data_IF_966355709300
#
_entry.id   IF_966355709300
#
_cell.length_a   1.000
_cell.length_b   1.000
_cell.length_c   1.000
_cell.angle_alpha   90.00
_cell.angle_beta   90.00
_cell.angle_gamma   90.00
#
_symmetry.space_group_name_H-M   'P 1'
#
loop_
_entity.id
_entity.type
_entity.pdbx_description
1 polymer ?
#
# COMPACT_ATOMS: atom_id res chain seq x y z
N UNK A 1 0.39 34.45 -22.05
CA UNK A 1 0.30 32.80 -21.29
C UNK A 1 0.60 32.08 -22.29
N UNK A 2 1.52 31.43 -21.91
CA UNK A 2 2.02 29.96 -22.85
C UNK A 2 1.46 28.96 -21.74
N UNK A 3 0.54 28.32 -23.15
CA UNK A 3 0.13 26.89 -22.10
C UNK A 3 0.91 26.05 -22.39
N UNK A 4 1.34 25.33 -21.21
CA UNK A 4 2.85 24.71 -20.86
C UNK A 4 1.64 23.92 -20.62
N UNK A 5 1.04 22.63 -21.70
CA UNK A 5 0.61 21.18 -21.85
C UNK A 5 2.09 20.49 -21.87
N UNK A 6 2.21 20.52 -20.84
CA UNK A 6 3.60 18.86 -20.06
C UNK A 6 2.27 17.57 -20.70
N UNK A 7 1.80 17.46 -21.82
CA UNK A 7 1.69 15.90 -21.79
C UNK A 7 3.61 15.36 -21.68
N UNK A 8 3.23 14.48 -20.19
CA UNK A 8 3.71 13.52 -19.89
C UNK A 8 3.69 12.66 -21.30
N UNK A 9 4.73 12.87 -22.43
CA UNK A 9 5.03 11.49 -23.16
C UNK A 9 5.50 10.40 -22.56
N UNK A 10 4.87 9.84 -22.01
CA UNK A 10 5.52 8.35 -21.60
C UNK A 10 6.75 7.34 -22.13
N UNK A 11 7.82 7.99 -22.06
CA UNK A 11 9.08 7.70 -22.61
C UNK A 11 8.80 5.70 -22.69
N UNK A 12 9.02 5.51 -24.18
CA UNK A 12 9.42 3.74 -24.57
C UNK A 12 10.25 3.00 -23.30
N UNK A 13 10.88 4.25 -22.60
CA UNK A 13 12.00 3.40 -21.59
C UNK A 13 11.77 3.67 -20.14
N UNK A 14 10.77 4.30 -19.54
CA UNK A 14 9.64 4.11 -18.92
C UNK A 14 8.82 3.16 -19.09
N UNK A 15 8.04 2.47 -20.12
CA UNK A 15 7.22 1.69 -20.27
C UNK A 15 8.13 0.44 -19.91
N UNK A 16 8.94 0.05 -21.04
CA UNK A 16 10.16 -1.20 -20.55
C UNK A 16 10.62 -1.51 -19.43
N UNK A 17 10.48 -0.28 -18.14
CA UNK A 17 11.31 -0.36 -17.26
C UNK A 17 9.94 -0.63 -16.30
N UNK A 18 8.51 -0.04 -16.13
CA UNK A 18 7.67 -0.38 -15.52
C UNK A 18 7.06 -1.75 -15.99
N UNK A 19 6.93 -2.63 -16.93
CA UNK A 19 6.97 -3.89 -17.64
C UNK A 19 7.57 -5.16 -17.00
N UNK A 20 9.20 -4.59 -16.93
CA UNK A 20 10.17 -5.42 -16.65
C UNK A 20 9.94 -5.41 -14.76
N UNK A 21 10.00 -4.64 -14.13
CA UNK A 21 9.68 -4.78 -12.53
C UNK A 21 8.25 -5.17 -12.55
N UNK A 22 7.32 -5.20 -13.08
CA UNK A 22 5.97 -5.94 -12.83
C UNK A 22 6.00 -6.99 -13.13
N UNK A 23 6.83 -7.75 -14.05
CA UNK A 23 7.26 -8.99 -14.43
C UNK A 23 7.97 -9.90 -13.06
N UNK A 24 9.01 -9.15 -12.62
CA UNK A 24 9.78 -9.45 -11.19
C UNK A 24 9.00 -9.01 -9.83
N UNK A 25 7.83 -8.43 -9.88
CA UNK A 25 6.98 -8.00 -8.73
C UNK A 25 5.88 -9.61 -8.59
N UNK A 26 5.51 -10.02 -9.97
CA UNK A 26 4.52 -10.70 -10.46
C UNK A 26 5.32 -12.14 -9.72
N UNK A 27 6.67 -12.31 -10.37
CA UNK A 27 7.82 -13.52 -10.16
C UNK A 27 7.92 -14.06 -8.34
N UNK A 28 7.93 -12.79 -7.69
CA UNK A 28 8.16 -12.62 -6.16
C UNK A 28 6.42 -13.31 -5.75
N UNK A 29 5.68 -12.27 -6.09
CA UNK A 29 4.36 -12.46 -5.52
C UNK A 29 3.79 -14.07 -5.78
N UNK A 30 4.39 -14.86 -6.67
CA UNK A 30 4.01 -16.02 -6.99
C UNK A 30 4.66 -16.86 -6.14
N UNK A 31 6.03 -16.95 -5.70
CA UNK A 31 6.89 -17.32 -4.56
C UNK A 31 6.49 -17.64 -3.13
N UNK A 32 5.75 -18.48 -2.65
CA UNK A 32 6.35 -19.20 -1.23
C UNK A 32 7.52 -19.18 -0.74
N UNK A 33 8.08 -18.16 -0.29
CA UNK A 33 9.53 -18.35 -0.05
C UNK A 33 9.77 -19.21 1.52
N UNK A 34 9.22 -19.63 2.09
CA UNK A 34 8.81 -20.34 3.19
C UNK A 34 8.77 -21.70 3.19
N UNK A 35 7.46 -22.24 2.49
CA UNK A 35 7.06 -23.18 2.29
C UNK A 35 7.51 -23.40 0.47
N UNK A 36 8.99 -22.55 -0.33
CA UNK A 36 9.67 -22.77 -1.02
C UNK A 36 8.31 -23.46 -2.16
N UNK A 37 7.56 -22.81 -2.56
CA UNK A 37 6.31 -23.70 -3.76
C UNK A 37 5.65 -22.24 -4.11
N UNK A 38 4.94 -22.73 -5.43
CA UNK A 38 4.03 -21.62 -5.97
C UNK A 38 2.88 -21.19 -4.84
N UNK A 39 2.79 -19.88 -5.04
CA UNK A 39 1.59 -19.41 -4.12
C UNK A 39 0.17 -19.81 -5.28
N UNK A 40 -1.02 -20.65 -3.68
CA UNK A 40 -1.91 -21.04 -4.55
C UNK A 40 -2.64 -20.19 -5.47
N UNK A 41 -2.11 -18.57 -5.21
CA UNK A 41 -3.26 -17.11 -5.60
C UNK A 41 -2.52 -17.65 -7.49
N UNK A 42 -1.44 -17.95 -7.78
CA UNK A 42 -1.20 -17.66 -9.09
C UNK A 42 -1.44 -19.34 -9.88
N UNK A 43 -1.75 -20.36 -8.93
CA UNK A 43 -2.14 -21.56 -9.27
C UNK A 43 -3.69 -21.65 -10.03
N UNK A 44 -4.56 -20.96 -9.17
CA UNK A 44 -5.62 -20.98 -9.20
C UNK A 44 -6.01 -19.38 -10.29
N UNK A 45 -5.39 -18.09 -10.16
CA UNK A 45 -5.74 -16.81 -10.71
C UNK A 45 -4.32 -16.25 -11.29
N UNK A 46 -3.74 -16.50 -12.06
CA UNK A 46 -2.79 -16.04 -12.47
C UNK A 46 -2.87 -14.39 -12.84
N UNK A 47 -3.53 -14.32 -13.83
CA UNK A 47 -4.16 -13.20 -14.44
C UNK A 47 -4.59 -12.03 -13.36
N UNK A 48 -5.46 -12.07 -12.64
CA UNK A 48 -5.49 -11.20 -11.47
C UNK A 48 -4.15 -10.55 -10.25
N UNK A 49 -3.27 -12.00 -10.53
CA UNK A 49 -1.79 -11.06 -9.44
C UNK A 49 -1.38 -10.70 -10.72
N UNK A 50 -1.12 -11.10 -11.41
CA UNK A 50 -0.28 -10.29 -13.00
C UNK A 50 -1.41 -8.49 -12.64
N UNK A 51 -2.37 -8.38 -12.40
CA UNK A 51 -2.85 -6.97 -12.36
C UNK A 51 -2.41 -6.24 -11.33
N UNK A 52 -2.16 -6.63 -10.14
CA UNK A 52 -2.38 -6.64 -9.07
C UNK A 52 -0.53 -6.08 -8.89
N UNK A 53 -0.14 -7.17 -9.39
CA UNK A 53 1.59 -6.43 -9.57
C UNK A 53 1.63 -5.08 -10.48
N UNK A 54 1.07 -5.52 -11.63
CA UNK A 54 0.83 -4.06 -12.26
C UNK A 54 0.75 -3.03 -11.48
N UNK A 55 -0.69 -2.78 -11.09
CA UNK A 55 -1.02 -1.91 -10.29
C UNK A 55 -0.36 -1.08 -9.37
N UNK A 56 0.07 -2.56 -8.19
CA UNK A 56 1.51 -1.72 -7.31
C UNK A 56 2.55 -1.14 -8.34
N UNK A 57 3.14 -1.37 -9.14
CA UNK A 57 4.33 -0.70 -9.95
C UNK A 57 4.33 0.26 -10.20
N UNK A 58 2.83 0.35 -10.87
CA UNK A 58 2.40 2.12 -11.46
C UNK A 58 2.47 2.62 -10.24
N UNK A 59 1.84 2.44 -9.38
CA UNK A 59 1.22 3.11 -7.85
C UNK A 59 2.92 3.68 -7.10
N UNK A 60 3.83 2.73 -6.95
CA UNK A 60 4.88 2.90 -6.55
C UNK A 60 6.24 3.72 -7.96
N UNK A 61 5.92 3.18 -9.24
CA UNK A 61 6.44 4.20 -10.24
C UNK A 61 6.48 5.70 -9.98
N UNK A 62 4.87 6.09 -9.72
CA UNK A 62 4.62 7.14 -9.61
C UNK A 62 5.32 8.04 -8.56
N UNK A 63 4.72 7.35 -7.34
CA UNK A 63 5.43 8.06 -6.16
C UNK A 63 7.07 8.08 -6.29
N UNK A 64 8.06 6.69 -6.78
CA UNK A 64 9.57 6.79 -6.97
C UNK A 64 9.51 8.46 -8.06
N UNK A 65 8.62 8.28 -9.29
CA UNK A 65 9.36 9.68 -10.06
C UNK A 65 9.29 11.04 -9.36
N UNK A 66 7.46 11.10 -9.04
CA UNK A 66 7.75 12.05 -7.90
C UNK A 66 8.40 12.28 -6.60
N UNK A 67 9.33 11.75 -5.87
CA UNK A 67 10.21 11.86 -4.76
C UNK A 67 11.16 12.62 -4.99
N UNK A 68 11.40 13.37 -3.93
CA UNK A 68 12.30 14.23 -3.67
C UNK A 68 13.29 13.21 -2.74
N UNK A 69 13.06 12.55 -2.13
CA UNK A 69 14.16 11.30 -1.69
C UNK A 69 15.08 10.31 -2.07
N UNK A 70 15.83 9.98 -1.89
CA UNK A 70 16.92 9.69 -2.55
C UNK A 70 17.97 8.65 -2.18
N UNK A 71 18.16 7.42 -2.66
CA UNK A 71 19.31 6.53 -2.21
C UNK A 71 18.51 5.75 -0.44
N UNK A 72 19.25 4.69 -0.05
CA UNK A 72 18.61 4.36 1.14
C UNK A 72 17.02 4.77 2.05
N UNK A 73 16.77 6.54 1.92
CA UNK A 73 15.74 6.85 2.13
C UNK A 73 14.98 6.15 1.74
N UNK A 74 14.56 6.65 0.38
CA UNK A 74 13.86 6.22 -0.59
C UNK A 74 13.30 4.75 -0.69
N UNK A 75 14.71 4.13 -0.27
CA UNK A 75 13.96 2.40 -0.66
C UNK A 75 13.81 1.96 0.75
N UNK A 76 13.95 2.34 1.90
CA UNK A 76 13.25 1.82 3.00
C UNK A 76 11.68 2.99 2.85
N UNK A 77 11.25 3.86 2.39
CA UNK A 77 10.37 4.20 2.14
C UNK A 77 9.09 3.26 1.85
N UNK A 78 9.61 3.01 0.84
CA UNK A 78 9.06 2.28 -0.80
C UNK A 78 8.88 1.17 0.23
N UNK A 79 9.50 0.43 0.83
CA UNK A 79 9.87 -0.80 1.62
C UNK A 79 8.78 -0.85 3.04
N UNK A 80 8.58 -0.27 3.22
CA UNK A 80 7.31 0.55 4.55
C UNK A 80 6.28 0.96 3.70
N UNK A 81 5.92 1.35 2.68
CA UNK A 81 4.69 1.87 1.78
C UNK A 81 4.33 0.10 1.28
N UNK A 82 5.09 -0.51 0.60
CA UNK A 82 4.60 -1.47 -0.20
C UNK A 82 4.68 -2.91 0.79
N UNK A 83 5.34 -2.97 1.71
CA UNK A 83 5.28 -3.98 2.66
C UNK A 83 3.80 -4.05 3.63
N UNK A 84 3.56 -2.68 3.91
CA UNK A 84 2.61 -1.84 4.78
C UNK A 84 0.94 -2.13 3.98
N UNK A 85 1.32 -2.00 2.94
CA UNK A 85 -0.12 -2.26 2.04
C UNK A 85 -0.44 -3.59 1.52
N UNK A 86 0.35 -4.15 1.15
CA UNK A 86 0.15 -5.77 1.02
C UNK A 86 0.26 -6.61 2.28
N UNK A 87 1.02 -5.87 2.73
CA UNK A 87 1.13 -7.64 4.18
C UNK A 87 0.34 -7.06 4.96
N UNK A 88 1.26 -5.65 5.83
CA UNK A 88 0.27 -5.57 7.35
C UNK A 88 -0.81 -5.20 7.08
N UNK A 89 -1.73 -4.33 6.47
CA UNK A 89 -2.89 -4.15 6.31
C UNK A 89 -3.75 -5.44 6.49
N UNK A 90 -3.55 -6.46 5.89
CA UNK A 90 -4.21 -7.41 5.54
C UNK A 90 -3.59 -8.87 6.42
N UNK A 91 -3.00 -8.51 6.85
CA UNK A 91 -2.16 -9.41 8.40
C UNK A 91 -2.98 -8.83 9.37
N UNK A 92 -3.18 -7.83 9.60
CA UNK A 92 -3.72 -7.62 11.13
C UNK A 92 -5.36 -8.07 10.82
N UNK A 93 -6.27 -8.04 9.70
CA UNK A 93 -7.36 -8.90 9.61
C UNK A 93 -7.34 -10.55 9.96
N UNK A 94 -5.98 -11.34 10.12
CA UNK A 94 -6.37 -12.07 10.11
C UNK A 94 -5.79 -12.71 11.35
N UNK A 95 -5.27 -11.56 12.28
CA UNK A 95 -5.17 -11.91 13.84
C UNK A 95 -6.02 -11.49 14.37
N UNK A 96 -7.26 -11.55 13.96
CA UNK A 96 -8.66 -11.28 14.61
C UNK A 96 -9.63 -12.38 13.94
N UNK A 97 -9.81 -12.57 13.05
CA UNK A 97 -9.87 -13.67 12.75
C UNK A 97 -9.11 -15.12 12.84
N UNK A 98 -8.42 -15.04 14.24
CA UNK A 98 -7.61 -16.24 14.72
C UNK A 98 -8.40 -17.54 14.37
N UNK A 99 -9.79 -17.98 14.70
CA UNK A 99 -10.19 -19.07 14.87
C UNK A 99 -10.22 -19.87 13.05
N UNK A 100 -10.37 -19.28 12.30
CA UNK A 100 -9.97 -19.20 10.32
C UNK A 100 -9.14 -19.35 10.33
N UNK A 101 -7.89 -18.95 10.59
CA UNK A 101 -6.56 -19.71 9.87
C UNK A 101 -5.52 -19.66 10.83
N UNK A 102 -5.03 -20.82 11.25
CA UNK A 102 -3.89 -21.36 11.87
C UNK A 102 -2.92 -20.45 12.11
N UNK A 103 -2.38 -20.34 13.53
CA UNK A 103 -1.08 -19.57 13.67
C UNK A 103 0.15 -19.19 12.63
N UNK A 104 0.68 -20.68 11.84
CA UNK A 104 1.60 -20.97 11.34
C UNK A 104 1.62 -19.82 9.77
N UNK A 105 0.40 -20.33 9.20
CA UNK A 105 -0.03 -19.38 7.90
C UNK A 105 0.22 -17.77 8.65
N UNK A 106 -0.66 -17.28 9.73
CA UNK A 106 -0.47 -15.98 9.42
C UNK A 106 1.18 -15.37 9.70
N UNK A 107 2.12 -16.14 10.45
CA UNK A 107 3.57 -15.69 10.23
C UNK A 107 4.04 -15.89 8.86
N UNK A 108 3.64 -17.11 8.65
CA UNK A 108 4.22 -17.09 6.69
C UNK A 108 3.83 -15.85 5.76
N UNK A 109 2.41 -15.72 5.60
CA UNK A 109 2.50 -14.05 5.26
C UNK A 109 3.01 -12.99 5.57
N UNK A 110 3.88 -13.12 6.80
CA UNK A 110 4.05 -12.04 7.04
C UNK A 110 5.84 -11.94 6.75
N UNK A 111 6.04 -12.88 6.55
CA UNK A 111 7.77 -13.49 6.09
C UNK A 111 7.73 -13.16 5.03
N UNK A 112 6.89 -13.93 3.99
CA UNK A 112 6.82 -13.82 2.73
C UNK A 112 6.52 -12.38 1.98
N UNK A 113 5.86 -11.23 2.43
CA UNK A 113 5.24 -9.98 2.76
C UNK A 113 7.09 -9.33 2.91
N UNK A 114 7.29 -9.54 3.76
CA UNK A 114 8.64 -8.80 4.35
C UNK A 114 10.19 -9.59 3.45
N UNK A 115 9.65 -10.50 2.89
CA UNK A 115 11.04 -10.89 1.87
C UNK A 115 10.54 -9.99 0.68
N UNK A 116 9.51 -10.36 0.15
CA UNK A 116 8.83 -9.56 -1.42
C UNK A 116 9.31 -8.39 -1.57
N UNK A 117 9.19 -7.39 -0.17
CA UNK A 117 9.04 -5.92 -0.23
C UNK A 117 10.50 -6.17 -0.15
N UNK A 118 11.23 -6.70 0.74
CA UNK A 118 13.11 -6.53 0.76
C UNK A 118 13.65 -6.79 -0.68
N UNK A 119 13.43 -7.24 -1.23
CA UNK A 119 13.87 -7.41 -2.71
C UNK A 119 13.26 -6.67 -3.90
N UNK A 120 11.93 -6.14 -3.41
CA UNK A 120 11.68 -5.47 -4.85
C UNK A 120 11.52 -4.05 -4.40
N UNK A 121 11.94 -3.36 -3.21
CA UNK A 121 12.08 -2.30 -2.97
C UNK A 121 13.26 -1.55 -2.85
N UNK A 122 14.80 -2.02 -3.50
CA UNK A 122 15.61 -1.74 -4.04
C UNK A 122 15.77 -2.16 -5.27
N UNK A 123 15.16 -3.24 -5.96
CA UNK A 123 15.06 -2.88 -7.46
C UNK A 123 14.54 -2.11 -8.15
N UNK A 124 13.20 -1.90 -7.85
CA UNK A 124 12.68 -0.28 -8.56
C UNK A 124 13.43 0.86 -7.84
N UNK A 125 13.90 0.80 -7.16
CA UNK A 125 14.78 2.31 -6.59
C UNK A 125 15.64 2.08 -7.38
N UNK A 126 16.44 1.02 -7.73
CA UNK A 126 17.31 1.01 -8.49
C UNK A 126 16.85 1.25 -10.48
N UNK A 127 16.24 0.53 -10.77
CA UNK A 127 15.68 0.64 -12.08
C UNK A 127 14.86 2.20 -12.34
N UNK A 128 14.49 2.90 -11.40
CA UNK A 128 14.30 4.21 -11.81
C UNK A 128 15.48 5.06 -11.58
N UNK A 129 16.51 4.53 -11.41
CA UNK A 129 17.79 5.27 -11.43
C UNK A 129 18.15 6.30 -10.24
N UNK A 130 17.52 6.21 -8.99
CA UNK A 130 17.64 6.97 -8.40
C UNK A 130 17.95 6.87 -6.83
N UNK A 131 19.67 5.97 -7.16
CA UNK A 131 20.50 5.55 -6.63
C UNK A 131 21.64 6.44 -6.79
N UNK A 132 22.20 6.84 -8.07
CA UNK A 132 23.10 7.73 -8.50
C UNK A 132 23.32 9.09 -8.44
N UNK A 133 21.81 9.84 -8.23
CA UNK A 133 21.88 11.44 -8.35
C UNK A 133 22.30 11.90 -7.33
N UNK A 134 23.92 12.80 -7.50
CA UNK A 134 23.90 13.27 -6.60
C UNK A 134 23.69 14.68 -7.22
N UNK A 135 22.59 14.78 -6.57
CA UNK A 135 21.91 16.42 -6.70
C UNK A 135 22.71 17.69 -6.37
N UNK A 136 23.70 18.13 -6.73
CA UNK A 136 24.36 19.22 -6.72
C UNK A 136 23.07 20.56 -6.45
N UNK A 137 23.53 21.14 -5.31
CA UNK A 137 22.74 21.65 -4.63
C UNK A 137 21.71 22.67 -5.56
N UNK A 138 20.58 22.84 -5.26
CA UNK A 138 20.02 24.43 -5.18
C UNK A 138 19.65 24.60 -3.73
N UNK A 139 19.85 25.43 -3.58
CA UNK A 139 19.08 25.89 -1.85
C UNK A 139 18.13 26.39 -2.65
N UNK A 140 16.81 25.99 -2.55
CA UNK A 140 15.64 26.21 -2.38
C UNK A 140 14.75 25.87 -1.48
N UNK A 141 14.29 26.65 -0.74
CA UNK A 141 13.66 27.13 0.41
C UNK A 141 12.02 26.46 0.69
N UNK A 142 11.57 25.46 0.07
CA UNK A 142 10.82 24.47 -0.03
C UNK A 142 10.44 24.47 1.48
N UNK A 143 10.03 25.38 2.78
CA UNK A 143 9.40 25.20 4.00
C UNK A 143 8.86 24.01 4.28
N UNK A 144 9.59 23.31 5.01
CA UNK A 144 9.17 21.99 5.84
C UNK A 144 7.78 22.27 6.19
N UNK A 145 6.72 21.60 5.67
CA UNK A 145 5.53 21.66 6.38
C UNK A 145 6.16 21.64 8.35
N UNK A 146 5.91 22.62 8.73
CA UNK A 146 6.29 22.13 10.32
C UNK A 146 4.75 22.08 10.79
N UNK A 147 4.45 20.60 10.64
CA UNK A 147 3.15 20.28 11.04
C UNK A 147 2.89 20.27 12.46
N UNK A 148 2.56 21.23 13.30
CA UNK A 148 2.28 21.40 14.94
C UNK A 148 3.04 19.75 15.33
N UNK A 149 2.92 19.39 15.84
CA UNK A 149 3.24 17.59 16.63
C UNK A 149 2.06 17.76 17.59
N UNK A 150 1.63 18.83 17.72
CA UNK A 150 0.53 19.23 19.46
C UNK A 150 -0.89 19.07 18.49
N UNK A 151 -1.23 19.18 17.32
CA UNK A 151 -2.68 18.93 16.80
C UNK A 151 -2.50 17.56 15.92
N UNK A 152 -1.93 16.50 15.86
CA UNK A 152 -1.43 15.35 15.05
C UNK A 152 -2.90 14.50 15.89
N UNK A 153 -2.71 14.06 17.53
CA UNK A 153 -3.23 13.05 17.82
C UNK A 153 -4.88 13.28 17.97
N UNK A 154 -4.88 14.07 17.42
CA UNK A 154 -6.65 15.21 17.66
C UNK A 154 -7.12 14.76 15.80
N UNK A 155 -6.14 14.95 14.88
CA UNK A 155 -6.37 14.41 13.54
C UNK A 155 -6.57 13.15 13.28
N UNK A 156 -5.68 12.26 14.12
CA UNK A 156 -5.64 10.95 13.63
C UNK A 156 -6.66 10.22 14.60
N UNK A 157 -6.89 11.33 16.00
CA UNK A 157 -8.18 10.29 16.38
C UNK A 157 -9.37 10.47 15.38
N UNK A 158 -9.55 11.28 14.76
CA UNK A 158 -10.81 11.58 14.18
C UNK A 158 -11.06 11.28 12.66
N UNK A 159 -9.51 10.73 12.29
CA UNK A 159 -9.32 9.78 11.15
C UNK A 159 -9.76 8.56 11.33
N UNK A 160 -9.36 8.50 12.83
CA UNK A 160 -9.54 6.58 13.10
C UNK A 160 -11.26 6.13 13.56
N UNK A 161 -11.88 7.75 13.87
CA UNK A 161 -13.58 7.38 14.11
C UNK A 161 -13.67 7.53 12.34
N UNK A 162 -13.59 8.31 11.78
CA UNK A 162 -14.35 8.09 10.69
C UNK A 162 -14.04 6.94 9.82
N UNK A 163 -13.02 6.20 9.64
CA UNK A 163 -12.54 5.37 8.98
C UNK A 163 -13.54 3.89 9.70
N UNK A 164 -13.48 4.03 10.91
CA UNK A 164 -14.91 3.35 11.35
C UNK A 164 -15.92 3.08 11.49
N UNK A 165 -16.52 4.48 10.87
CA UNK A 165 -17.92 4.94 10.31
C UNK A 165 -18.14 4.30 9.15
N UNK A 166 -16.97 4.55 8.20
CA UNK A 166 -16.69 3.78 6.87
C UNK A 166 -16.89 2.56 6.53
N UNK A 167 -16.36 1.79 7.68
CA UNK A 167 -16.07 0.19 7.24
C UNK A 167 -17.63 -0.20 8.29
N UNK A 168 -18.35 0.70 9.11
CA UNK A 168 -19.68 0.06 9.65
C UNK A 168 -20.87 0.37 8.55
N UNK A 169 -20.50 1.37 7.80
CA UNK A 169 -21.54 1.87 6.81
C UNK A 169 -21.58 0.81 5.89
N UNK A 170 -20.07 1.04 5.30
CA UNK A 170 -20.00 -0.24 4.20
C UNK A 170 -20.43 -1.28 4.57
N UNK A 171 -20.16 -2.21 5.42
CA UNK A 171 -20.74 -3.53 6.13
C UNK A 171 -22.45 -3.57 5.84
N UNK A 172 -22.98 -2.41 6.04
CA UNK A 172 -24.40 -3.00 6.47
C UNK A 172 -24.69 -2.06 5.08
N UNK A 173 -24.46 -1.31 4.67
CA UNK A 173 -24.38 -0.68 3.37
C UNK A 173 -24.85 -1.05 1.93
N UNK A 174 -23.34 -1.97 1.81
CA UNK A 174 -23.21 -2.63 0.58
C UNK A 174 -22.83 -3.96 0.94
N UNK A 175 -21.29 -4.59 1.96
CA UNK A 175 -21.57 -5.74 2.13
C UNK A 175 -23.01 -7.09 2.42
N UNK A 176 -23.57 -6.26 3.24
CA UNK A 176 -24.71 -7.23 3.87
C UNK A 176 -25.84 -7.35 2.86
N UNK A 177 -26.63 -6.36 1.84
CA UNK A 177 -27.23 -6.29 0.64
C UNK A 177 -26.33 -6.98 -0.70
N UNK A 178 -24.99 -6.99 -0.51
CA UNK A 178 -24.74 -8.15 -1.51
C UNK A 178 -24.55 -9.18 -1.64
N UNK A 179 -24.27 -9.48 -0.48
CA UNK A 179 -24.29 -11.06 -0.13
C UNK A 179 -25.33 -11.36 0.39
N UNK A 180 -26.25 -10.85 0.96
CA UNK A 180 -27.86 -10.88 0.74
C UNK A 180 -28.38 -11.82 -0.72
N UNK A 181 -27.78 -10.49 -1.48
CA UNK A 181 -28.45 -10.64 -3.05
C UNK A 181 -27.60 -12.09 -3.96
N UNK A 182 -26.23 -12.28 -3.88
CA UNK A 182 -25.40 -13.49 -4.53
C UNK A 182 -25.97 -14.65 -3.58
N UNK A 183 -25.28 -14.88 -2.63
CA UNK A 183 -25.26 -16.01 -1.77
C UNK A 183 -26.10 -15.88 -0.26
N UNK A 184 -27.56 -15.78 -0.19
CA UNK A 184 -28.24 -15.99 1.06
C UNK A 184 -27.80 -17.18 2.56
N UNK A 185 -26.64 -17.94 2.04
CA UNK A 185 -26.62 -18.79 2.49
C UNK A 185 -24.93 -18.67 3.18
N UNK A 186 -24.60 -17.90 2.68
CA UNK A 186 -23.15 -17.07 3.03
C UNK A 186 -23.05 -15.55 3.73
N UNK A 187 -24.39 -14.80 3.71
CA UNK A 187 -24.77 -14.51 4.76
C UNK A 187 -25.06 -15.03 6.54
N UNK A 188 -25.89 -15.94 6.63
CA UNK A 188 -26.36 -16.97 7.75
C UNK A 188 -24.57 -17.34 7.86
N UNK A 189 -23.60 -17.47 7.49
CA UNK A 189 -21.85 -18.05 8.02
C UNK A 189 -21.48 -16.32 8.71
N UNK A 190 -21.50 -15.41 7.98
CA UNK A 190 -21.27 -14.13 8.85
C UNK A 190 -21.26 -13.59 9.92
N UNK A 191 -22.90 -14.13 9.76
CA UNK A 191 -23.78 -13.09 11.12
C UNK A 191 -23.85 -14.22 12.29
N UNK A 192 -23.65 -15.42 11.89
CA UNK A 192 -22.98 -16.29 13.06
C UNK A 192 -21.53 -16.55 13.60
N UNK A 193 -20.48 -15.64 12.87
CA UNK A 193 -19.44 -14.62 13.03
C UNK A 193 -19.36 -14.61 14.31
N UNK A 194 -18.69 -14.86 15.63
CA UNK A 194 -18.47 -13.97 16.52
C UNK A 194 -17.31 -13.25 16.58
N UNK A 195 -17.95 -11.74 16.27
CA UNK A 195 -16.52 -10.70 15.81
C UNK A 195 -16.47 -10.41 17.26
N UNK A 196 -15.11 -10.36 17.54
CA UNK A 196 -14.25 -10.03 18.79
C UNK A 196 -14.75 -8.25 18.89
N UNK A 197 -14.77 -7.71 19.92
CA UNK A 197 -15.89 -6.39 20.29
C UNK A 197 -14.39 -5.50 20.07
N UNK A 198 -13.23 -5.91 19.95
CA UNK A 198 -11.76 -5.37 19.57
C UNK A 198 -11.39 -5.04 18.08
N UNK A 199 -12.78 -5.66 17.45
CA UNK A 199 -12.39 -5.50 15.95
C UNK A 199 -12.27 -4.03 15.27
N UNK A 200 -13.48 -3.55 16.05
CA UNK A 200 -13.39 -1.99 15.85
C UNK A 200 -11.80 -0.89 16.10
N UNK A 201 -11.18 -1.19 17.39
CA UNK A 201 -9.83 -1.19 17.73
C UNK A 201 -9.12 -1.26 16.41
N UNK A 202 -9.37 -1.97 15.82
CA UNK A 202 -7.96 -2.73 14.41
C UNK A 202 -8.29 -1.63 13.45
N UNK A 203 -9.72 -1.88 13.26
CA UNK A 203 -10.01 -0.82 12.27
C UNK A 203 -10.16 0.83 12.58
N UNK A 204 -9.87 0.95 13.85
CA UNK A 204 -9.53 2.65 14.10
C UNK A 204 -7.36 2.63 14.15
N UNK A 205 -6.78 1.39 13.88
CA UNK A 205 -5.72 1.32 13.79
C UNK A 205 -5.37 1.27 12.78
N UNK A 206 -5.84 0.55 11.64
CA UNK A 206 -5.91 0.30 10.30
C UNK A 206 -5.91 1.57 9.29
N UNK A 207 -6.56 2.65 9.69
CA UNK A 207 -7.24 3.98 9.43
C UNK A 207 -5.83 5.00 10.06
N UNK A 208 -5.48 4.71 11.13
CA UNK A 208 -4.33 5.60 11.60
C UNK A 208 -2.93 4.80 10.87
N UNK A 209 -2.67 3.76 10.54
CA UNK A 209 -1.68 3.29 9.16
C UNK A 209 -1.39 3.46 8.33
N UNK A 210 -2.51 4.19 7.30
CA UNK A 210 -3.34 4.22 6.27
C UNK A 210 -2.70 6.06 6.22
N UNK A 211 -3.34 6.78 7.12
CA UNK A 211 -2.94 7.91 7.53
C UNK A 211 -1.46 7.99 7.30
N UNK A 212 -0.31 7.16 8.17
CA UNK A 212 0.82 7.12 8.43
C UNK A 212 1.72 6.70 7.17
N UNK A 213 1.05 6.21 6.42
CA UNK A 213 1.90 6.05 5.09
C UNK A 213 1.17 7.16 4.13
N UNK A 214 0.06 7.74 3.89
CA UNK A 214 -0.29 8.73 3.17
C UNK A 214 0.54 10.07 3.39
N UNK A 215 1.05 10.23 4.59
CA UNK A 215 1.60 11.20 5.32
C UNK A 215 3.48 10.76 4.60
N UNK A 216 4.03 9.61 4.97
CA UNK A 216 5.22 8.95 4.70
C UNK A 216 5.24 9.39 2.80
N UNK A 217 4.13 9.05 2.15
CA UNK A 217 4.03 9.68 1.01
C UNK A 217 4.53 10.91 0.46
N UNK A 218 2.92 11.93 1.08
CA UNK A 218 3.53 13.08 0.91
C UNK A 218 4.69 13.81 1.44
N UNK A 219 5.04 13.29 2.62
CA UNK A 219 6.70 13.67 2.55
C UNK A 219 7.95 13.50 1.81
N UNK A 220 7.54 12.80 0.77
CA UNK A 220 8.52 11.96 -0.04
C UNK A 220 8.34 13.21 -1.16
N UNK A 221 6.80 13.52 -1.55
CA UNK A 221 6.98 14.07 -3.42
C UNK A 221 7.27 15.55 -3.36
N UNK A 222 7.78 15.89 -4.60
CA UNK A 222 8.27 17.34 -4.35
C UNK A 222 7.00 18.33 -5.08
N UNK A 223 6.33 19.02 -4.53
CA UNK A 223 5.36 19.94 -4.85
C UNK A 223 5.13 21.20 -4.09
N UNK A 224 4.64 21.94 -4.65
CA UNK A 224 3.57 23.50 -3.92
C UNK A 224 3.13 22.75 -2.91
N UNK A 225 2.37 23.33 -1.97
CA UNK A 225 1.45 23.41 -0.52
C UNK A 225 0.26 23.25 -1.09
N UNK A 226 -0.59 23.47 -2.29
CA UNK A 226 -1.83 23.01 -2.87
C UNK A 226 -1.80 21.96 -3.50
N UNK A 227 -1.05 20.90 -4.19
CA UNK A 227 -0.74 19.97 -4.77
C UNK A 227 -1.30 18.99 -4.13
N UNK A 228 -0.96 19.43 -2.75
CA UNK A 228 -1.03 18.30 -1.47
C UNK A 228 -2.22 17.44 -0.44
N UNK A 229 -2.67 18.95 -0.96
CA UNK A 229 -4.46 19.10 -0.29
C UNK A 229 -5.53 18.63 -1.26
N UNK A 230 -4.87 17.85 -2.37
CA UNK A 230 -6.11 16.99 -3.49
C UNK A 230 -5.38 15.45 -3.39
N UNK A 231 -4.81 15.20 -2.81
CA UNK A 231 -4.43 13.54 -2.14
C UNK A 231 -4.66 13.47 -0.68
#
# INVERSE_FOLDING_TARGET
>A
MKNDAYFYTIDMNTIMRITVITLILFGLLSIDFVGLSLSETVAVVPGMLLLVALVDTIIIAYAINRSRWHRWRLIAAVFVIFYSLTTLLVGVETLYLGDILPPEQVYRLFLNGAIAAAIFSPLVVLAFGRLTTRVSGIPGSGGQVAVSWRFWPVKLAFLAVFWVILFVAFGLLVFTPLVNALDPAALDFYTDLEMPPWILLFQAGRGVALAGLALLIISMIRGRRWQVGLV
#
